data_IF_391243760533
#
_entry.id   IF_391243760533
#
_cell.length_a   1.000
_cell.length_b   1.000
_cell.length_c   1.000
_cell.angle_alpha   90.00
_cell.angle_beta   90.00
_cell.angle_gamma   90.00
#
_symmetry.space_group_name_H-M   'P 1'
#
loop_
_entity.id
_entity.type
_entity.pdbx_description
1 polymer ?
#
# COMPACT_ATOMS: atom_id res chain seq x y z
N UNK A 1 4.13 -1.53 -3.64
CA UNK A 1 5.40 -1.57 -2.22
C UNK A 1 6.45 -0.19 -2.03
N UNK A 2 6.12 0.46 -0.47
CA UNK A 2 6.87 2.10 -0.75
C UNK A 2 8.45 1.68 -1.21
N UNK A 3 9.46 0.51 -1.26
CA UNK A 3 10.54 0.82 -1.96
C UNK A 3 10.67 0.33 -3.11
N UNK A 4 9.79 -0.49 -3.48
CA UNK A 4 9.41 -0.20 -5.02
C UNK A 4 9.12 0.41 -5.66
N UNK A 5 7.98 1.50 -5.41
CA UNK A 5 7.59 2.38 -5.99
C UNK A 5 8.53 4.16 -5.81
N UNK A 6 9.46 3.84 -4.95
CA UNK A 6 10.38 4.51 -4.76
C UNK A 6 11.60 4.58 -5.45
N UNK A 7 12.12 2.96 -5.60
CA UNK A 7 12.91 2.78 -6.82
C UNK A 7 12.85 3.18 -8.10
N UNK A 8 11.04 2.67 -8.55
CA UNK A 8 10.71 3.05 -10.26
C UNK A 8 10.61 4.60 -10.24
N UNK A 9 10.37 4.97 -9.26
CA UNK A 9 10.45 7.30 -9.68
C UNK A 9 11.64 7.54 -9.91
N UNK A 10 12.58 6.94 -9.00
CA UNK A 10 14.16 6.89 -9.42
C UNK A 10 14.48 6.71 -10.48
N UNK A 11 14.28 5.59 -10.57
CA UNK A 11 14.31 4.60 -12.02
C UNK A 11 14.41 5.33 -13.54
N UNK A 12 12.67 5.91 -13.46
CA UNK A 12 11.87 6.12 -14.83
C UNK A 12 12.45 8.30 -14.54
N UNK A 13 13.06 8.17 -13.41
CA UNK A 13 13.71 9.82 -13.85
C UNK A 13 15.01 10.19 -13.96
N UNK A 14 15.87 9.08 -13.71
CA UNK A 14 17.41 8.84 -14.14
C UNK A 14 17.01 8.58 -16.01
N UNK A 15 16.36 7.56 -16.31
CA UNK A 15 16.21 7.20 -18.05
C UNK A 15 15.73 8.30 -19.01
N UNK A 16 14.90 9.27 -18.23
CA UNK A 16 14.58 10.32 -19.08
C UNK A 16 15.83 11.57 -19.13
N UNK A 17 16.35 11.44 -17.35
CA UNK A 17 17.68 12.06 -18.27
C UNK A 17 18.86 11.43 -19.07
N UNK A 18 19.05 10.32 -18.88
CA UNK A 18 19.31 9.29 -20.29
C UNK A 18 18.90 9.60 -21.48
N UNK A 19 17.85 9.81 -21.96
CA UNK A 19 17.38 10.16 -23.04
C UNK A 19 17.65 11.67 -23.31
N UNK A 20 17.55 12.52 -22.59
CA UNK A 20 17.92 13.87 -22.87
C UNK A 20 19.37 13.76 -22.62
N UNK A 21 20.33 14.62 -23.61
CA UNK A 21 21.55 15.46 -23.80
C UNK A 21 22.40 15.19 -22.51
N UNK A 22 21.88 15.61 -21.27
CA UNK A 22 22.31 16.02 -20.43
C UNK A 22 23.07 14.77 -19.59
N UNK A 23 23.36 13.36 -20.04
CA UNK A 23 23.90 12.48 -19.56
C UNK A 23 25.38 12.49 -20.44
N UNK A 24 25.56 13.06 -21.74
CA UNK A 24 26.32 13.65 -22.67
C UNK A 24 27.20 14.84 -22.09
N UNK A 25 26.49 15.96 -21.35
CA UNK A 25 27.21 16.97 -20.67
C UNK A 25 27.52 16.79 -19.58
N UNK A 26 27.04 16.01 -18.79
CA UNK A 26 27.69 15.85 -17.51
C UNK A 26 29.14 14.86 -17.49
N UNK A 27 29.40 13.88 -18.65
CA UNK A 27 29.93 13.22 -19.02
C UNK A 27 29.84 11.65 -18.43
N UNK A 28 28.81 11.52 -18.18
CA UNK A 28 28.80 10.33 -16.85
C UNK A 28 27.39 9.34 -17.07
N UNK A 29 27.44 9.32 -18.64
CA UNK A 29 26.26 8.43 -19.19
C UNK A 29 25.89 6.96 -19.27
N UNK A 30 27.32 6.38 -18.82
CA UNK A 30 27.81 4.75 -18.77
C UNK A 30 27.37 5.09 -17.13
N UNK A 31 27.38 6.01 -16.40
CA UNK A 31 27.24 5.94 -15.02
C UNK A 31 25.97 5.64 -14.72
N UNK A 32 25.05 6.87 -15.09
CA UNK A 32 23.86 6.73 -15.61
C UNK A 32 22.76 5.43 -15.70
N UNK A 33 23.41 4.90 -16.90
CA UNK A 33 22.83 3.56 -16.94
C UNK A 33 22.62 2.64 -16.38
N UNK A 34 24.35 2.54 -15.36
CA UNK A 34 24.73 1.52 -14.88
C UNK A 34 23.77 1.52 -13.43
N UNK A 35 23.08 2.75 -12.72
CA UNK A 35 22.92 2.94 -11.88
C UNK A 35 21.26 2.89 -12.25
N UNK A 36 20.61 3.05 -13.70
CA UNK A 36 19.21 2.71 -14.02
C UNK A 36 19.17 1.09 -13.67
N UNK A 37 20.11 0.20 -14.60
CA UNK A 37 20.33 -1.14 -14.76
C UNK A 37 20.23 -2.16 -13.40
N UNK A 38 21.86 -1.27 -12.11
CA UNK A 38 21.50 -1.56 -11.02
C UNK A 38 19.76 -1.65 -9.80
N UNK A 39 19.10 -0.13 -10.18
CA UNK A 39 18.11 0.18 -9.54
C UNK A 39 16.55 -1.26 -9.92
N UNK A 40 16.40 -1.68 -11.43
CA UNK A 40 15.49 -2.40 -12.34
C UNK A 40 16.23 -3.53 -11.31
N UNK A 41 17.40 -3.86 -11.20
CA UNK A 41 17.68 -5.45 -10.64
C UNK A 41 17.82 -5.83 -9.12
N UNK A 42 17.61 -4.68 -8.71
CA UNK A 42 17.26 -4.97 -7.09
C UNK A 42 15.55 -4.59 -6.78
N UNK A 43 14.40 -4.47 -8.30
CA UNK A 43 13.31 -4.03 -7.95
C UNK A 43 13.17 -5.48 -7.57
N UNK A 44 13.28 -6.48 -8.96
CA UNK A 44 13.01 -7.72 -8.60
C UNK A 44 13.08 -8.87 -6.97
N UNK A 45 14.42 -8.46 -6.43
CA UNK A 45 14.02 -8.42 -4.66
C UNK A 45 13.62 -7.60 -3.42
N UNK A 46 13.42 -6.17 -4.17
CA UNK A 46 12.45 -5.77 -3.17
C UNK A 46 11.49 -5.88 -2.39
N UNK A 47 10.64 -6.73 -3.14
CA UNK A 47 9.44 -7.34 -2.67
C UNK A 47 10.19 -8.44 -1.29
N UNK A 48 11.03 -8.97 -1.57
CA UNK A 48 11.30 -10.09 -0.39
C UNK A 48 12.25 -9.62 0.67
N UNK A 49 12.64 -8.39 0.33
CA UNK A 49 13.98 -7.90 1.02
C UNK A 49 12.31 -6.76 2.58
N UNK A 50 11.69 -6.33 1.53
CA UNK A 50 11.49 -5.34 2.41
C UNK A 50 10.11 -6.36 3.59
N UNK A 51 9.84 -7.99 2.91
CA UNK A 51 9.25 -8.68 3.82
C UNK A 51 10.31 -9.01 4.95
N UNK A 52 11.23 -9.68 4.39
CA UNK A 52 12.34 -10.25 5.36
C UNK A 52 13.22 -9.25 6.24
N UNK A 53 13.14 -7.69 6.29
CA UNK A 53 13.04 -6.60 6.87
C UNK A 53 12.33 -6.82 8.38
N UNK A 54 10.97 -7.71 8.48
CA UNK A 54 10.20 -8.04 9.54
C UNK A 54 10.73 -8.76 10.98
N UNK A 55 11.51 -9.41 10.07
CA UNK A 55 11.84 -10.92 11.26
C UNK A 55 13.54 -10.64 10.83
N UNK A 56 14.48 -10.51 10.10
CA UNK A 56 15.94 -9.99 10.26
C UNK A 56 16.14 -8.79 10.07
N UNK A 57 16.77 -8.60 11.39
CA UNK A 57 17.56 -7.17 11.90
C UNK A 57 18.76 -6.72 10.77
N UNK A 58 19.21 -7.80 10.18
CA UNK A 58 20.31 -7.66 8.65
C UNK A 58 20.18 -7.15 7.71
N UNK A 59 18.74 -7.83 7.20
CA UNK A 59 18.05 -7.43 6.48
C UNK A 59 17.51 -5.96 6.71
N UNK A 60 16.81 -5.86 8.08
CA UNK A 60 16.44 -4.34 8.07
C UNK A 60 17.52 -3.04 7.91
N UNK A 61 18.85 -3.56 8.62
CA UNK A 61 20.09 -2.58 8.27
C UNK A 61 20.39 -2.26 6.72
N UNK A 62 20.16 -3.38 5.99
CA UNK A 62 20.39 -3.30 4.56
C UNK A 62 19.48 -2.61 4.19
N UNK A 63 18.23 -2.91 4.14
CA UNK A 63 17.21 -2.23 3.47
C UNK A 63 17.32 -0.29 3.91
N UNK A 64 17.65 -0.53 5.38
CA UNK A 64 17.82 1.19 6.31
C UNK A 64 18.96 1.66 5.05
N UNK A 65 20.09 1.57 4.95
CA UNK A 65 21.42 1.56 3.63
C UNK A 65 20.53 1.91 2.37
N UNK A 66 19.76 1.14 1.98
CA UNK A 66 18.94 1.16 0.49
C UNK A 66 18.53 2.54 0.45
N UNK A 67 17.29 2.23 1.46
CA UNK A 67 16.33 3.84 1.85
C UNK A 67 17.87 5.17 1.55
N UNK A 68 18.54 5.15 2.60
CA UNK A 68 19.80 6.34 2.02
C UNK A 68 20.22 6.60 0.76
N UNK A 69 20.45 5.79 0.18
CA UNK A 69 21.32 5.94 -1.17
C UNK A 69 19.88 6.34 -1.75
N UNK A 70 19.00 5.83 -1.90
CA UNK A 70 17.41 6.64 -2.58
C UNK A 70 17.35 7.99 -2.57
N UNK A 71 17.27 8.78 -1.06
CA UNK A 71 17.14 9.49 -1.09
C UNK A 71 18.35 10.34 -1.11
N UNK A 72 19.89 10.00 -1.35
CA UNK A 72 20.66 10.72 -1.79
C UNK A 72 20.49 10.89 -3.27
N UNK A 73 19.95 10.07 -4.33
CA UNK A 73 19.29 10.14 -5.51
C UNK A 73 18.39 11.16 -5.61
N UNK A 74 16.96 11.55 -4.90
CA UNK A 74 16.01 12.49 -4.98
C UNK A 74 16.67 13.99 -4.76
N UNK A 75 18.58 13.58 -3.70
CA UNK A 75 18.36 15.34 -3.44
C UNK A 75 19.17 15.77 -4.60
N UNK A 76 19.59 14.91 -5.49
CA UNK A 76 20.51 14.88 -6.75
C UNK A 76 19.56 15.90 -7.41
N UNK A 77 18.50 14.86 -7.68
CA UNK A 77 17.42 15.03 -8.57
C UNK A 77 16.86 16.40 -8.23
N UNK A 78 16.28 17.01 -7.38
CA UNK A 78 16.27 18.26 -6.78
C UNK A 78 17.35 19.45 -7.40
N UNK A 79 18.49 18.89 -6.75
CA UNK A 79 19.63 20.12 -7.17
C UNK A 79 19.31 20.10 -8.62
N UNK A 80 19.57 19.23 -9.55
CA UNK A 80 19.10 19.37 -10.65
C UNK A 80 17.72 20.54 -11.17
N UNK A 81 16.31 20.21 -10.86
CA UNK A 81 15.26 20.92 -10.76
C UNK A 81 15.43 22.13 -10.02
N UNK A 82 15.79 22.28 -9.24
CA UNK A 82 15.79 23.76 -8.32
C UNK A 82 16.53 25.22 -9.17
N UNK A 83 17.91 24.74 -9.50
CA UNK A 83 18.70 25.51 -10.39
C UNK A 83 18.13 25.63 -11.77
N UNK A 84 17.18 24.81 -12.38
CA UNK A 84 16.81 24.88 -13.95
C UNK A 84 15.32 25.89 -13.65
N UNK A 85 14.67 25.87 -11.99
CA UNK A 85 14.08 27.22 -11.73
C UNK A 85 14.59 28.18 -11.80
N UNK A 86 15.92 28.56 -11.13
CA UNK A 86 16.43 29.98 -10.48
C UNK A 86 16.58 31.00 -11.37
N UNK A 87 15.87 30.79 -12.99
CA UNK A 87 16.13 31.81 -13.68
C UNK A 87 15.13 32.14 -14.42
N UNK A 88 13.94 31.73 -13.96
CA UNK A 88 12.73 32.06 -15.07
C UNK A 88 12.64 33.57 -15.69
N UNK A 89 13.30 34.49 -15.02
CA UNK A 89 13.44 36.06 -15.18
C UNK A 89 14.34 36.02 -16.61
N UNK A 90 14.79 35.30 -17.46
CA UNK A 90 14.93 35.98 -18.67
C UNK A 90 14.25 34.40 -19.93
N UNK A 91 13.96 35.25 -20.67
CA UNK A 91 12.71 34.69 -21.57
C UNK A 91 13.03 33.83 -22.00
N UNK A 92 11.91 32.39 -22.15
CA UNK A 92 12.05 30.75 -22.85
C UNK A 92 12.34 31.29 -24.00
N UNK A 93 13.22 30.52 -24.78
CA UNK A 93 13.50 29.91 -25.98
C UNK A 93 12.40 29.04 -25.91
N UNK A 94 12.21 28.45 -27.19
CA UNK A 94 11.18 27.36 -27.13
C UNK A 94 12.10 26.15 -26.92
N UNK A 95 13.13 26.28 -27.29
CA UNK A 95 14.37 24.95 -28.00
C UNK A 95 14.99 24.57 -26.76
N UNK A 96 15.36 25.19 -26.13
CA UNK A 96 16.59 24.62 -24.77
C UNK A 96 16.38 24.18 -23.55
N UNK A 97 16.16 22.76 -23.49
CA UNK A 97 16.02 22.31 -21.92
C UNK A 97 16.79 23.39 -20.88
N UNK A 98 16.17 23.54 -19.96
CA UNK A 98 16.90 24.81 -18.90
C UNK A 98 18.07 24.19 -18.14
N UNK A 99 17.73 22.66 -17.85
CA UNK A 99 18.84 21.97 -17.30
C UNK A 99 20.63 21.54 -18.34
N UNK A 100 20.20 22.01 -19.82
CA UNK A 100 21.04 21.95 -20.32
C UNK A 100 21.86 22.79 -20.86
N UNK A 101 21.14 24.09 -19.89
CA UNK A 101 22.33 25.26 -19.67
C UNK A 101 23.22 25.40 -19.17
N UNK A 102 22.91 24.85 -17.72
CA UNK A 102 23.56 24.71 -16.56
C UNK A 102 24.82 23.61 -16.62
N UNK A 103 24.52 22.70 -17.53
CA UNK A 103 25.57 21.76 -17.31
C UNK A 103 26.44 22.22 -18.51
N UNK A 104 26.30 23.09 -19.49
CA UNK A 104 27.48 23.94 -19.74
C UNK A 104 28.47 24.47 -18.80
N UNK A 105 28.25 24.20 -17.53
CA UNK A 105 29.26 25.32 -16.54
C UNK A 105 29.82 24.00 -16.45
N UNK A 106 30.95 23.77 -16.56
CA UNK A 106 32.22 22.62 -16.55
C UNK A 106 32.16 22.16 -14.92
N UNK A 107 32.48 23.14 -13.97
CA UNK A 107 32.54 22.90 -12.53
C UNK A 107 30.92 22.02 -12.01
N UNK A 108 29.99 22.74 -12.20
CA UNK A 108 28.82 21.99 -11.71
C UNK A 108 28.45 20.88 -12.49
N UNK A 109 28.67 20.67 -13.62
CA UNK A 109 28.85 19.75 -14.27
C UNK A 109 29.51 17.90 -13.65
N UNK A 110 30.90 18.72 -13.69
CA UNK A 110 31.79 17.77 -12.65
C UNK A 110 30.92 17.26 -11.50
N UNK A 111 30.56 18.57 -10.88
CA UNK A 111 30.18 17.99 -9.43
C UNK A 111 29.21 17.05 -9.20
N UNK A 112 27.75 17.14 -10.31
CA UNK A 112 26.55 16.31 -10.27
C UNK A 112 27.20 14.72 -11.26
N UNK A 113 27.83 15.37 -12.24
CA UNK A 113 28.85 13.72 -12.35
C UNK A 113 29.59 12.94 -11.19
N UNK A 114 29.82 13.87 -10.14
CA UNK A 114 31.12 13.31 -9.13
C UNK A 114 29.72 12.92 -8.01
N UNK A 115 28.90 13.34 -8.20
CA UNK A 115 27.63 12.74 -7.31
C UNK A 115 26.98 11.28 -7.45
N UNK A 116 26.79 11.35 -8.71
CA UNK A 116 26.32 9.82 -9.60
C UNK A 116 27.14 8.95 -9.61
N UNK A 117 28.61 9.54 -9.67
CA UNK A 117 29.73 8.12 -9.56
C UNK A 117 29.85 7.65 -7.95
N UNK A 118 30.04 9.17 -7.00
CA UNK A 118 29.38 8.80 -5.80
C UNK A 118 28.73 7.50 -5.46
N UNK A 119 27.05 7.78 -6.03
CA UNK A 119 26.29 7.18 -5.51
C UNK A 119 26.18 5.78 -6.55
N UNK A 120 26.38 5.37 -7.32
CA UNK A 120 26.85 4.40 -7.99
C UNK A 120 27.89 3.52 -7.27
N UNK A 121 29.11 4.35 -6.97
CA UNK A 121 29.68 3.39 -6.17
C UNK A 121 28.72 2.56 -4.45
N UNK A 122 27.90 3.45 -3.95
CA UNK A 122 27.74 3.26 -2.58
C UNK A 122 26.05 2.02 -3.04
N UNK A 123 25.73 2.07 -4.01
CA UNK A 123 24.76 1.13 -4.77
C UNK A 123 25.67 -0.14 -5.09
N UNK A 124 26.72 -0.13 -5.50
CA UNK A 124 27.44 -1.41 -5.63
C UNK A 124 28.15 -2.02 -4.16
N UNK A 125 27.76 -1.62 -3.04
CA UNK A 125 28.21 -2.00 -1.92
C UNK A 125 27.21 -2.47 -1.37
N UNK A 126 25.72 -1.89 -1.94
CA UNK A 126 24.38 -1.90 -1.25
C UNK A 126 24.01 -3.69 -2.24
N UNK A 127 24.45 -3.55 -3.61
CA UNK A 127 24.05 -5.02 -3.88
C UNK A 127 24.81 -6.11 -3.76
N UNK A 128 26.07 -5.61 -3.15
CA UNK A 128 27.43 -6.93 -2.67
C UNK A 128 26.79 -7.53 -1.58
N UNK A 129 26.31 -6.30 -0.62
CA UNK A 129 25.83 -6.67 0.58
C UNK A 129 24.79 -7.80 0.43
N UNK A 130 23.77 -7.08 -0.26
CA UNK A 130 22.46 -8.13 -0.53
C UNK A 130 22.62 -9.55 -0.85
N UNK A 131 23.42 -9.76 -2.19
CA UNK A 131 23.72 -11.27 -2.15
C UNK A 131 23.97 -11.95 -1.21
N UNK A 132 24.94 -11.58 0.01
CA UNK A 132 24.77 -12.26 1.03
C UNK A 132 23.30 -12.48 1.79
N UNK A 133 22.28 -12.02 1.63
CA UNK A 133 20.92 -12.34 1.88
C UNK A 133 19.76 -13.57 1.31
N UNK A 134 20.65 -13.91 0.23
CA UNK A 134 19.55 -14.78 -0.57
C UNK A 134 18.50 -14.69 -1.10
N UNK A 135 18.15 -13.46 -1.55
CA UNK A 135 16.74 -12.52 -1.97
C UNK A 135 16.02 -13.16 -3.10
N UNK A 136 14.55 -13.64 -2.96
CA UNK A 136 14.12 -14.81 -3.79
C UNK A 136 13.39 -13.56 -5.05
N UNK A 137 13.98 -13.85 -6.21
CA UNK A 137 13.14 -12.69 -7.32
C UNK A 137 11.39 -13.03 -7.11
N UNK A 138 11.26 -11.96 -7.32
CA UNK A 138 9.33 -12.27 -7.53
C UNK A 138 8.77 -12.74 -8.49
N UNK A 139 9.88 -12.99 -9.82
CA UNK A 139 9.23 -14.26 -10.40
C UNK A 139 9.32 -15.82 -10.29
N UNK A 140 10.17 -15.96 -9.37
CA UNK A 140 10.38 -17.56 -8.73
C UNK A 140 9.27 -17.60 -7.88
N UNK A 141 8.84 -16.75 -7.23
CA UNK A 141 7.60 -17.20 -6.53
C UNK A 141 6.37 -17.62 -7.37
N UNK A 142 6.34 -17.74 -8.37
CA UNK A 142 5.52 -18.12 -9.41
C UNK A 142 5.35 -19.88 -9.19
N UNK A 143 6.50 -20.01 -9.23
CA UNK A 143 6.93 -21.54 -9.84
C UNK A 143 7.64 -22.76 -8.58
N UNK A 144 7.74 -22.35 -7.23
CA UNK A 144 8.62 -22.72 -6.04
C UNK A 144 8.08 -22.86 -5.26
N UNK A 145 6.50 -23.01 -5.10
CA UNK A 145 6.20 -23.99 -3.77
C UNK A 145 4.86 -24.40 -4.15
N UNK A 146 4.58 -25.61 -4.42
CA UNK A 146 3.53 -26.47 -4.46
C UNK A 146 2.96 -26.62 -2.84
N UNK A 147 1.90 -25.37 -3.04
CA UNK A 147 1.08 -25.32 -1.20
C UNK A 147 0.88 -24.07 -0.60
N UNK A 148 1.01 -23.08 -1.74
CA UNK A 148 0.59 -22.20 -1.22
C UNK A 148 -0.40 -21.30 -2.06
N UNK A 149 -1.33 -20.56 -1.89
CA UNK A 149 -2.64 -20.78 -2.30
C UNK A 149 -2.53 -18.71 -3.11
N UNK A 150 -2.30 -19.07 -4.85
CA UNK A 150 -2.86 -17.89 -5.43
C UNK A 150 -3.00 -16.62 -4.61
N UNK A 151 -2.61 -15.23 -4.98
CA UNK A 151 -3.55 -14.14 -5.21
C UNK A 151 -4.67 -14.15 -5.12
N UNK A 152 -5.41 -14.90 -5.48
CA UNK A 152 -6.88 -15.25 -5.40
C UNK A 152 -7.24 -15.91 -4.11
N UNK A 153 -6.46 -16.86 -3.54
CA UNK A 153 -6.90 -17.49 -2.44
C UNK A 153 -6.05 -16.87 -1.02
N UNK A 154 -5.99 -15.42 -0.77
CA UNK A 154 -5.71 -14.46 0.45
C UNK A 154 -7.18 -14.04 0.49
N UNK A 155 -8.13 -14.45 -0.09
CA UNK A 155 -9.58 -14.06 -0.03
C UNK A 155 -9.46 -14.17 1.94
N UNK A 156 -9.85 -13.49 2.42
CA UNK A 156 -10.43 -13.45 3.62
C UNK A 156 -12.00 -13.67 3.99
N UNK A 157 -12.40 -14.88 4.91
CA UNK A 157 -13.67 -15.26 5.05
C UNK A 157 -14.02 -14.57 6.89
N UNK A 158 -15.17 -13.74 7.02
CA UNK A 158 -15.68 -13.37 8.50
C UNK A 158 -15.77 -14.71 9.37
N UNK A 159 -15.10 -15.83 9.08
CA UNK A 159 -15.47 -17.11 9.78
C UNK A 159 -14.35 -16.72 11.08
N UNK A 160 -14.62 -17.28 12.53
CA UNK A 160 -13.72 -16.96 13.26
C UNK A 160 -13.28 -18.44 13.55
N UNK A 161 -12.05 -19.02 13.40
CA UNK A 161 -11.73 -20.50 14.43
C UNK A 161 -11.31 -20.43 15.83
N UNK A 162 -12.40 -21.47 16.26
CA UNK A 162 -13.06 -21.69 18.00
C UNK A 162 -11.42 -21.63 18.66
N UNK A 163 -10.29 -22.19 18.13
CA UNK A 163 -8.80 -21.84 19.12
C UNK A 163 -8.21 -20.58 18.79
N UNK A 164 -8.57 -19.97 18.27
CA UNK A 164 -7.94 -18.24 18.61
C UNK A 164 -7.86 -18.14 20.00
N UNK A 165 -6.58 -18.13 20.55
CA UNK A 165 -6.00 -17.84 21.96
C UNK A 165 -6.78 -16.32 22.31
N UNK A 166 -7.37 -16.63 23.19
CA UNK A 166 -7.98 -14.73 23.45
C UNK A 166 -7.23 -14.59 24.15
N UNK A 167 -6.89 -13.35 23.63
CA UNK A 167 -5.48 -12.44 24.45
C UNK A 167 -6.57 -11.23 24.97
N UNK A 168 -6.59 -10.55 26.48
CA UNK A 168 -7.40 -9.76 27.10
C UNK A 168 -7.37 -8.41 26.55
N UNK A 169 -6.11 -7.97 25.68
CA UNK A 169 -6.05 -6.96 25.22
C UNK A 169 -7.01 -6.98 23.85
N UNK A 170 -7.22 -8.38 23.14
CA UNK A 170 -8.04 -8.32 21.54
C UNK A 170 -9.70 -8.04 22.24
N UNK A 171 -9.39 -8.24 23.62
CA UNK A 171 -11.02 -8.12 23.96
C UNK A 171 -11.55 -6.90 24.17
N UNK A 172 -10.90 -5.79 24.78
CA UNK A 172 -10.90 -4.56 25.16
C UNK A 172 -10.52 -4.01 23.87
N UNK A 173 -10.03 -4.26 23.09
CA UNK A 173 -10.17 -3.31 21.50
C UNK A 173 -11.47 -4.09 20.66
N UNK A 174 -11.98 -5.10 20.76
CA UNK A 174 -13.61 -5.52 20.57
C UNK A 174 -14.65 -5.18 21.20
N UNK A 175 -14.51 -4.80 22.24
CA UNK A 175 -15.68 -4.22 23.17
C UNK A 175 -15.67 -2.72 22.40
N UNK A 176 -14.53 -1.96 22.59
CA UNK A 176 -14.05 -0.86 22.34
C UNK A 176 -14.56 -0.19 20.88
N UNK A 177 -14.80 -1.72 19.98
CA UNK A 177 -15.11 -0.93 18.54
C UNK A 177 -16.65 -1.57 18.55
N UNK A 178 -17.11 -2.38 19.27
CA UNK A 178 -18.41 -2.45 18.92
C UNK A 178 -19.33 -1.60 19.65
N UNK A 179 -18.60 -0.45 20.58
CA UNK A 179 -19.21 0.08 21.49
C UNK A 179 -19.54 1.39 20.00
N UNK A 180 -18.26 1.49 19.79
CA UNK A 180 -18.50 2.77 18.86
C UNK A 180 -19.19 2.76 17.55
N UNK A 181 -19.55 1.45 17.39
CA UNK A 181 -20.20 0.76 16.14
C UNK A 181 -21.49 0.91 16.29
N UNK A 182 -22.11 0.79 17.45
CA UNK A 182 -23.25 0.32 18.04
C UNK A 182 -24.16 1.65 18.31
N UNK A 183 -23.22 2.78 18.58
CA UNK A 183 -23.63 4.31 19.22
C UNK A 183 -24.47 4.71 18.14
N UNK A 184 -25.89 5.65 18.30
CA UNK A 184 -26.33 6.04 17.27
C UNK A 184 -25.81 6.97 16.46
N UNK A 185 -26.42 7.16 15.31
CA UNK A 185 -26.28 8.33 14.49
C UNK A 185 -26.41 8.39 12.74
N UNK A 186 -26.99 9.62 12.83
CA UNK A 186 -28.15 9.75 11.63
C UNK A 186 -27.35 10.07 10.07
N UNK A 187 -25.98 9.15 9.93
CA UNK A 187 -25.46 8.83 9.22
C UNK A 187 -24.79 7.51 8.64
N UNK A 188 -24.17 7.31 8.22
CA UNK A 188 -23.75 6.47 7.48
C UNK A 188 -21.59 6.85 7.84
N UNK A 189 -21.55 5.84 8.91
CA UNK A 189 -19.78 6.34 9.49
C UNK A 189 -18.60 5.21 9.29
N UNK A 190 -17.64 5.50 8.60
CA UNK A 190 -16.44 5.01 7.98
C UNK A 190 -15.35 4.70 9.10
N UNK A 191 -14.98 3.88 10.22
CA UNK A 191 -13.84 3.55 10.97
C UNK A 191 -13.12 2.67 10.37
N UNK A 192 -11.31 3.29 10.78
CA UNK A 192 -10.26 2.30 10.42
C UNK A 192 -9.58 1.68 11.41
N UNK A 193 -9.46 0.15 11.12
CA UNK A 193 -8.59 -0.47 11.49
C UNK A 193 -7.32 -0.51 11.63
N UNK A 194 -6.13 0.04 11.76
CA UNK A 194 -4.70 0.18 11.14
C UNK A 194 -3.78 -0.16 12.59
N UNK A 195 -2.86 -0.97 11.43
CA UNK A 195 -1.64 -1.67 12.23
C UNK A 195 -0.62 -2.09 11.44
N UNK A 196 0.44 -2.70 11.84
CA UNK A 196 1.27 -3.59 10.69
C UNK A 196 0.89 -5.19 10.21
N UNK A 197 1.60 -5.17 9.03
CA UNK A 197 1.49 -6.63 9.09
C UNK A 197 1.53 -7.60 9.92
N UNK A 198 0.53 -9.40 9.74
CA UNK A 198 0.20 -10.00 10.93
C UNK A 198 -0.14 -9.45 12.38
N UNK A 199 -0.30 -8.21 12.66
CA UNK A 199 -0.56 -7.82 13.67
C UNK A 199 -2.32 -8.35 14.64
N UNK A 200 -3.67 -8.91 14.04
CA UNK A 200 -4.52 -9.94 14.06
C UNK A 200 -5.46 -8.20 13.95
N UNK A 201 -4.84 -7.56 12.59
CA UNK A 201 -6.39 -6.15 12.50
C UNK A 201 -7.53 -7.44 11.65
N UNK A 202 -7.57 -8.04 10.95
CA UNK A 202 -8.56 -9.49 10.10
C UNK A 202 -9.05 -9.85 11.69
N UNK A 203 -8.54 -10.47 12.29
CA UNK A 203 -8.90 -10.96 13.78
C UNK A 203 -9.59 -10.29 14.59
N UNK A 204 -9.39 -8.93 14.43
CA UNK A 204 -10.32 -7.92 15.09
C UNK A 204 -11.50 -7.63 14.49
N UNK A 205 -11.82 -7.48 13.52
CA UNK A 205 -12.68 -7.44 12.44
C UNK A 205 -13.91 -8.60 12.32
N UNK A 206 -12.78 -9.95 12.29
CA UNK A 206 -13.76 -11.15 12.56
C UNK A 206 -14.37 -10.99 13.97
N UNK A 207 -13.71 -10.64 14.86
CA UNK A 207 -14.68 -10.72 16.18
C UNK A 207 -15.67 -10.15 16.04
N UNK A 208 -15.52 -8.44 15.83
CA UNK A 208 -16.76 -7.03 15.68
C UNK A 208 -17.38 -8.08 14.69
N UNK A 209 -17.45 -8.45 14.05
CA UNK A 209 -18.23 -8.13 13.00
C UNK A 209 -19.50 -9.84 13.16
N UNK A 210 -18.85 -11.08 14.27
CA UNK A 210 -19.60 -12.15 15.20
C UNK A 210 -20.09 -11.50 16.37
N UNK A 211 -19.62 -10.24 17.06
CA UNK A 211 -19.93 -10.00 17.76
C UNK A 211 -21.78 -10.23 18.12
N UNK A 212 -22.34 -10.31 19.33
CA UNK A 212 -23.55 -10.41 19.17
C UNK A 212 -24.40 -9.27 19.04
N UNK A 213 -23.57 -7.84 19.69
CA UNK A 213 -24.73 -6.79 19.79
C UNK A 213 -24.28 -6.21 18.32
N UNK A 214 -23.17 -6.38 17.23
CA UNK A 214 -23.16 -6.30 16.10
C UNK A 214 -24.24 -6.93 14.84
N UNK A 215 -24.24 -8.61 15.56
CA UNK A 215 -25.71 -9.36 15.26
C UNK A 215 -26.92 -9.02 15.01
N UNK A 216 -27.14 -8.22 16.68
CA UNK A 216 -28.72 -7.42 16.80
C UNK A 216 -28.96 -6.68 16.03
N UNK A 217 -27.92 -5.13 15.72
CA UNK A 217 -27.91 -4.01 15.30
C UNK A 217 -28.00 -3.49 14.12
N UNK A 218 -27.26 -4.45 13.07
CA UNK A 218 -27.55 -4.60 11.81
C UNK A 218 -28.19 -5.61 11.15
N UNK A 219 -28.96 -4.95 9.75
CA UNK A 219 -29.73 -5.95 9.44
C UNK A 219 -29.09 -7.22 8.43
N UNK A 220 -27.86 -6.51 7.63
CA UNK A 220 -27.25 -6.70 6.65
C UNK A 220 -25.99 -6.93 7.12
N UNK A 221 -24.54 -7.87 7.17
CA UNK A 221 -23.24 -7.49 7.49
C UNK A 221 -22.62 -8.63 6.41
N UNK A 222 -21.85 -7.79 5.80
CA UNK A 222 -21.06 -7.97 4.58
C UNK A 222 -19.85 -7.94 4.77
N UNK A 223 -19.04 -8.86 4.60
CA UNK A 223 -17.16 -8.59 4.29
C UNK A 223 -16.63 -9.03 3.19
N UNK A 224 -15.64 -7.97 2.63
CA UNK A 224 -15.21 -7.97 1.54
C UNK A 224 -13.60 -8.10 1.59
N UNK A 225 -13.18 -8.96 1.51
CA UNK A 225 -11.78 -8.83 1.43
C UNK A 225 -11.19 -8.48 -0.30
N UNK A 226 -10.32 -7.26 -0.01
CA UNK A 226 -9.77 -6.51 -1.38
C UNK A 226 -8.51 -7.05 -1.39
N UNK A 227 -8.06 -8.05 -2.30
CA UNK A 227 -6.66 -7.50 -2.61
C UNK A 227 -6.24 -6.77 -2.91
N UNK A 228 -4.96 -6.86 -3.50
CA UNK A 228 -4.10 -5.81 -3.72
C UNK A 228 -4.60 -5.76 -5.79
N UNK A 229 -4.87 -6.87 -6.10
CA UNK A 229 -5.15 -6.70 -7.59
C UNK A 229 -6.57 -7.46 -7.69
N UNK A 230 -7.50 -6.49 -6.99
CA UNK A 230 -9.05 -7.21 -7.08
C UNK A 230 -9.41 -6.81 -8.97
N UNK A 231 -10.39 -7.55 -8.84
CA UNK A 231 -11.12 -7.48 -10.31
C UNK A 231 -12.39 -6.67 -9.45
N UNK A 232 -12.73 -5.51 -10.32
CA UNK A 232 -14.20 -5.14 -10.44
C UNK A 232 -15.19 -5.92 -10.24
N UNK A 233 -15.34 -6.63 -11.19
CA UNK A 233 -16.22 -7.24 -11.50
C UNK A 233 -16.88 -8.37 -10.27
N UNK A 234 -15.46 -9.40 -10.00
CA UNK A 234 -15.63 -10.18 -8.86
C UNK A 234 -16.05 -9.27 -7.70
N UNK A 235 -15.43 -8.36 -7.48
CA UNK A 235 -15.65 -7.25 -6.28
C UNK A 235 -17.33 -7.30 -6.23
N UNK A 236 -18.16 -6.48 -7.01
CA UNK A 236 -19.55 -6.13 -7.22
C UNK A 236 -20.28 -7.53 -7.10
N UNK A 237 -19.88 -8.66 -7.85
CA UNK A 237 -20.41 -9.60 -7.60
C UNK A 237 -20.46 -10.37 -6.33
N UNK A 238 -19.65 -10.05 -5.26
CA UNK A 238 -19.37 -10.49 -4.14
C UNK A 238 -20.11 -9.53 -2.96
N UNK A 239 -19.82 -8.29 -3.50
CA UNK A 239 -20.61 -7.28 -2.60
C UNK A 239 -22.34 -7.14 -2.86
N UNK A 240 -22.89 -8.25 -3.75
CA UNK A 240 -24.33 -8.00 -4.42
C UNK A 240 -24.63 -9.42 -3.49
N UNK A 241 -23.77 -10.50 -3.53
CA UNK A 241 -24.59 -11.56 -3.21
C UNK A 241 -23.84 -11.62 -1.48
N UNK A 242 -23.07 -10.76 -1.03
CA UNK A 242 -23.31 -10.85 0.45
C UNK A 242 -24.04 -9.34 0.76
N UNK A 243 -24.60 -8.92 0.15
CA UNK A 243 -25.88 -8.02 0.54
C UNK A 243 -26.80 -8.67 0.40
N UNK A 244 -27.21 -9.75 -0.25
CA UNK A 244 -28.26 -10.77 -0.13
C UNK A 244 -29.29 -9.73 -1.56
N UNK A 245 -28.81 -9.59 -2.39
CA UNK A 245 -29.02 -8.51 -4.10
C UNK A 245 -28.97 -10.10 -5.00
N UNK A 246 -29.85 -9.55 -5.61
CA UNK A 246 -30.50 -10.20 -7.12
C UNK A 246 -28.96 -10.11 -8.05
N UNK A 247 -28.05 -11.43 -8.24
CA UNK A 247 -26.95 -11.05 -9.31
C UNK A 247 -27.57 -11.16 -10.65
N UNK A 248 -27.41 -10.28 -11.22
CA UNK A 248 -27.37 -10.16 -12.87
C UNK A 248 -26.43 -11.11 -13.45
N UNK A 249 -27.02 -11.16 -14.41
CA UNK A 249 -26.50 -12.66 -15.24
C UNK A 249 -25.55 -12.03 -16.52
N UNK A 250 -24.72 -11.08 -16.19
CA UNK A 250 -24.18 -9.87 -16.95
C UNK A 250 -22.56 -10.15 -15.94
N UNK A 251 -21.16 -9.34 -16.59
CA UNK A 251 -19.84 -8.86 -16.27
C UNK A 251 -20.47 -7.33 -16.52
N UNK A 252 -21.49 -6.88 -16.85
CA UNK A 252 -21.06 -5.24 -16.79
C UNK A 252 -21.26 -4.36 -16.04
N UNK A 253 -20.47 -3.76 -15.39
CA UNK A 253 -20.46 -2.68 -14.33
C UNK A 253 -21.61 -1.77 -14.38
N UNK A 254 -22.05 -1.22 -15.59
CA UNK A 254 -23.50 -0.35 -15.76
C UNK A 254 -24.37 -1.35 -14.84
N UNK A 255 -24.44 -2.84 -15.12
CA UNK A 255 -25.85 -3.47 -14.56
C UNK A 255 -25.40 -3.82 -13.05
N UNK A 256 -24.08 -4.20 -12.79
CA UNK A 256 -23.79 -4.73 -11.07
C UNK A 256 -23.93 -3.50 -10.25
N UNK A 257 -23.53 -2.31 -10.55
CA UNK A 257 -23.31 -0.76 -9.52
C UNK A 257 -24.79 -0.91 -9.65
N UNK A 258 -26.34 -0.92 -10.31
CA UNK A 258 -26.93 -0.48 -9.88
C UNK A 258 -28.13 -2.00 -9.27
N UNK A 259 -27.32 -2.96 -9.01
CA UNK A 259 -27.72 -4.27 -8.53
C UNK A 259 -27.44 -4.17 -7.29
N UNK A 260 -26.19 -3.65 -6.73
CA UNK A 260 -25.67 -3.43 -5.60
C UNK A 260 -26.43 -2.16 -4.55
N UNK A 261 -26.29 -0.91 -5.53
CA UNK A 261 -27.45 0.16 -4.67
C UNK A 261 -28.96 -0.46 -4.19
N UNK A 262 -29.43 -1.39 -5.17
CA UNK A 262 -30.94 -1.89 -5.04
C UNK A 262 -30.59 -2.60 -3.61
N UNK A 263 -29.57 -3.26 -3.72
CA UNK A 263 -29.33 -4.69 -2.59
C UNK A 263 -29.08 -3.90 -1.32
N UNK A 264 -28.64 -3.06 -1.06
CA UNK A 264 -28.33 -2.05 0.41
C UNK A 264 -29.21 -1.18 0.48
N UNK A 265 -29.58 -0.32 -0.18
CA UNK A 265 -30.99 0.62 -0.20
C UNK A 265 -31.87 0.42 0.95
N UNK A 266 -31.76 1.28 1.59
CA UNK A 266 -32.84 1.95 2.95
C UNK A 266 -32.54 0.15 3.51
N UNK A 267 -31.44 -0.21 3.36
CA UNK A 267 -30.91 -1.23 4.97
C UNK A 267 -29.96 -0.96 5.67
N UNK A 268 -30.40 -1.21 7.17
CA UNK A 268 -29.25 -0.62 8.16
C UNK A 268 -27.93 -1.84 7.65
N UNK A 269 -26.82 -1.65 7.55
CA UNK A 269 -25.94 -2.57 7.38
C UNK A 269 -24.79 -2.47 8.18
N UNK A 270 -23.85 -3.34 8.20
CA UNK A 270 -22.21 -3.29 8.84
C UNK A 270 -21.39 -3.81 7.38
N UNK A 271 -20.53 -3.14 6.78
CA UNK A 271 -19.60 -3.49 5.91
C UNK A 271 -17.93 -3.82 5.91
N UNK A 272 -17.27 -4.23 6.41
CA UNK A 272 -16.38 -4.55 6.49
C UNK A 272 -15.22 -4.89 5.08
N UNK A 273 -14.53 -3.90 4.69
CA UNK A 273 -13.47 -4.09 3.96
C UNK A 273 -12.28 -4.45 4.55
N UNK A 274 -11.92 -5.42 4.44
CA UNK A 274 -10.66 -6.27 4.72
C UNK A 274 -9.50 -6.03 3.94
N UNK A 275 -8.14 -5.94 4.52
CA UNK A 275 -6.96 -5.98 3.58
C UNK A 275 -6.45 -4.42 2.79
N UNK A 276 -7.45 -3.57 2.66
CA UNK A 276 -7.66 -2.52 2.25
C UNK A 276 -6.14 -2.00 1.75
N UNK A 277 -5.24 -2.46 0.28
CA UNK A 277 -4.21 -1.64 -0.15
C UNK A 277 -4.11 -0.22 -0.80
N UNK A 278 -5.73 -0.05 -1.24
CA UNK A 278 -5.63 1.37 -2.09
C UNK A 278 -7.34 1.52 -1.37
N UNK A 279 -7.82 2.86 -1.59
CA UNK A 279 -8.91 3.62 -1.56
C UNK A 279 -9.65 3.52 -3.03
N UNK A 280 -9.00 2.89 -3.98
CA UNK A 280 -9.93 2.92 -5.35
C UNK A 280 -10.82 1.65 -5.30
N UNK A 281 -10.82 0.79 -4.92
CA UNK A 281 -12.08 0.07 -4.59
C UNK A 281 -13.54 0.25 -3.66
N UNK A 282 -12.86 1.53 -2.73
CA UNK A 282 -13.84 2.70 -2.31
C UNK A 282 -14.65 3.66 -3.03
N UNK A 283 -13.57 4.44 -3.33
CA UNK A 283 -13.47 5.88 -4.35
C UNK A 283 -14.32 5.34 -5.09
N UNK A 284 -13.91 4.55 -6.36
CA UNK A 284 -14.58 4.32 -7.48
C UNK A 284 -15.73 3.39 -7.65
N UNK A 285 -16.02 2.69 -6.85
CA UNK A 285 -16.64 1.18 -6.89
C UNK A 285 -17.55 1.07 -5.91
N UNK A 286 -17.51 1.46 -4.68
CA UNK A 286 -18.72 0.74 -3.23
C UNK A 286 -18.89 1.85 -2.84
N UNK A 287 -18.32 3.02 -2.73
CA UNK A 287 -18.91 4.55 -2.38
C UNK A 287 -19.93 5.00 -2.51
N UNK A 288 -20.25 4.35 -4.21
CA UNK A 288 -21.65 5.24 -4.47
C UNK A 288 -22.97 4.51 -4.27
N UNK A 289 -22.76 3.21 -4.60
CA UNK A 289 -24.04 1.95 -4.13
C UNK A 289 -24.30 2.07 -2.64
N UNK A 290 -23.17 2.18 -1.80
CA UNK A 290 -23.49 2.21 -0.10
C UNK A 290 -23.93 3.49 0.41
N UNK A 291 -23.55 4.45 0.05
CA UNK A 291 -24.52 5.77 0.23
C UNK A 291 -25.69 5.86 0.34
N UNK A 292 -26.27 4.44 -0.56
CA UNK A 292 -28.03 4.83 -0.18
C UNK A 292 -28.61 4.17 0.93
N UNK A 293 -27.26 3.39 1.86
CA UNK A 293 -27.87 2.72 3.20
C UNK A 293 -28.74 3.56 3.93
N UNK A 294 -29.30 2.84 4.87
CA UNK A 294 -30.29 3.64 5.76
C UNK A 294 -29.09 4.22 6.83
N UNK A 295 -29.81 5.57 7.51
CA UNK A 295 -28.70 5.99 8.41
C UNK A 295 -28.58 5.11 9.54
N UNK A 296 -27.27 5.34 10.27
CA UNK A 296 -26.90 4.28 11.55
C UNK A 296 -25.96 3.18 10.67
N UNK A 297 -25.78 2.96 9.22
CA UNK A 297 -25.20 1.77 8.49
C UNK A 297 -23.44 2.24 9.42
N UNK A 298 -22.61 1.15 9.40
CA UNK A 298 -21.48 1.48 9.39
C UNK A 298 -20.52 0.68 8.13
N UNK A 299 -19.20 1.04 8.18
CA UNK A 299 -18.45 0.54 7.46
C UNK A 299 -16.70 0.43 8.28
N UNK A 300 -16.29 -0.63 8.07
CA UNK A 300 -15.29 -1.10 8.93
C UNK A 300 -14.28 -1.40 8.14
N UNK A 301 -13.11 -0.28 8.00
CA UNK A 301 -11.73 -0.51 6.87
C UNK A 301 -10.52 -1.50 7.67
N UNK A 302 -10.31 -2.25 7.10
CA UNK A 302 -8.59 -2.79 7.96
C UNK A 302 -7.63 -2.35 6.94
N UNK A 303 -6.50 -1.55 7.33
CA UNK A 303 -5.30 -1.30 6.18
C UNK A 303 -4.30 -1.23 6.81
N UNK A 304 -2.83 -1.10 6.62
CA UNK A 304 -1.31 -0.41 6.76
C UNK A 304 -1.25 0.92 6.54
N UNK A 305 -2.24 1.50 5.90
CA UNK A 305 -2.06 2.47 5.38
C UNK A 305 -2.53 3.65 5.42
N UNK A 306 -2.21 4.74 6.37
CA UNK A 306 -2.91 5.89 6.16
C UNK A 306 -3.48 6.49 5.35
N UNK A 307 -2.61 6.31 4.09
CA UNK A 307 -3.53 7.32 2.83
C UNK A 307 -4.80 6.99 2.71
N UNK A 308 -4.90 5.12 2.82
CA UNK A 308 -6.27 4.33 2.72
C UNK A 308 -7.57 5.00 3.71
N UNK A 309 -6.74 5.36 4.80
CA UNK A 309 -7.67 5.69 5.90
C UNK A 309 -8.19 7.20 5.39
N UNK A 310 -7.46 7.93 5.10
CA UNK A 310 -7.52 9.15 4.39
C UNK A 310 -8.59 9.54 3.32
N UNK A 311 -7.79 8.65 2.11
CA UNK A 311 -8.88 8.29 1.29
C UNK A 311 -10.57 8.06 1.44
N UNK A 312 -10.92 7.55 1.88
CA UNK A 312 -12.26 6.73 2.50
C UNK A 312 -12.68 7.69 3.08
N UNK A 313 -12.47 8.44 3.97
CA UNK A 313 -12.92 9.36 4.72
C UNK A 313 -13.61 9.16 5.94
N UNK A 314 -12.00 8.04 6.32
CA UNK A 314 -12.49 7.38 8.16
C UNK A 314 -12.63 8.53 8.85
N UNK A 315 -13.26 8.04 9.92
CA UNK A 315 -13.48 8.87 11.00
C UNK A 315 -12.71 8.74 11.93
N UNK A 316 -11.71 10.25 12.64
CA UNK A 316 -10.84 10.41 13.93
C UNK A 316 -11.16 9.68 14.73
N UNK A 317 -10.52 9.67 15.70
CA UNK A 317 -9.26 9.03 15.91
C UNK A 317 -9.86 7.45 15.00
N UNK A 318 -8.57 6.57 14.32
CA UNK A 318 -7.93 5.69 13.75
C UNK A 318 -7.98 4.75 14.95
N UNK A 319 -8.56 3.17 15.25
CA UNK A 319 -8.37 2.25 16.11
C UNK A 319 -6.97 1.61 15.46
N UNK A 320 -6.21 2.03 16.29
CA UNK A 320 -4.62 1.47 15.63
C UNK A 320 -4.64 0.11 16.82
N UNK A 321 -3.82 -0.68 16.35
CA UNK A 321 -3.60 -2.16 17.09
C UNK A 321 -1.82 -1.86 17.23
N UNK A 322 -1.67 -2.31 18.30
CA UNK A 322 -0.11 -1.74 18.83
C UNK A 322 0.26 -3.24 19.22
N UNK A 323 2.27 -3.50 18.82
CA UNK A 323 2.57 -4.63 19.26
C UNK A 323 2.57 -4.98 20.57
N UNK A 324 2.34 -6.26 21.00
CA UNK A 324 2.28 -6.34 22.33
C UNK A 324 3.55 -6.49 23.30
N UNK A 325 3.56 -5.81 24.38
CA UNK A 325 4.68 -5.90 24.96
C UNK A 325 5.32 -6.77 25.39
N UNK A 326 7.01 -6.97 25.74
CA UNK A 326 7.59 -8.03 25.68
C UNK A 326 7.16 -8.84 27.26
N UNK A 327 6.44 -8.27 28.13
CA UNK A 327 5.82 -9.27 28.94
C UNK A 327 4.54 -9.98 28.53
N UNK A 328 3.52 -9.37 27.72
CA UNK A 328 2.67 -10.57 26.86
C UNK A 328 3.06 -11.77 25.83
N UNK A 329 4.44 -11.49 25.41
CA UNK A 329 4.99 -12.35 24.35
C UNK A 329 5.58 -13.82 25.09
N UNK A 330 5.72 -13.44 26.29
CA UNK A 330 6.41 -14.71 27.03
C UNK A 330 5.45 -15.95 27.59
N UNK A 331 3.43 -15.51 27.50
CA UNK A 331 3.16 -16.45 27.82
C UNK A 331 2.38 -17.02 26.56
N UNK A 332 2.81 -16.44 25.23
CA UNK A 332 2.97 -17.35 23.76
C UNK A 332 3.51 -18.37 23.65
N UNK A 333 5.00 -19.06 24.52
CA UNK A 333 5.41 -19.74 24.27
C UNK A 333 5.67 -20.69 25.66
N UNK A 334 4.61 -20.30 26.34
CA UNK A 334 4.02 -21.37 27.61
C UNK A 334 3.07 -22.60 26.92
#
# INVERSE_FOLDING_TARGET
MVLDAFASYIADTIKKMAEDEVGMLLGVTGEIESLQNKLESLRDYLADADRKRITDRRVQGWVTKLKGVMYEATKILDLCELKAMGRRDAAPSPCCNPLLFYLRHPMFAHHIGSCIRKLNKRLDDICKLGAAFSFIKLETYQDYWPGWPSAADRKTDPVLERSAVVEEKLEEDTRALVKELTKDNDGIVVLAIMGVGGIGKTTLAKKVINDMEIQHKFEKKMWLSVTQDFSEVELLRLAITTADGKLPATEDNTMLVPALLNAVRNQKFLLVLDDMWSDRAWTSLLNRPFSYGAPGSRIVITTRNDTVARGTRTREPYHRIDKLGPRQRRQKRA
#
